data_IF_556528544609
#
_entry.id   IF_556528544609
#
_cell.length_a   1.000
_cell.length_b   1.000
_cell.length_c   1.000
_cell.angle_alpha   90.00
_cell.angle_beta   90.00
_cell.angle_gamma   90.00
#
_symmetry.space_group_name_H-M   'P 1'
#
loop_
_entity.id
_entity.type
_entity.pdbx_description
1 polymer ?
#
# COMPACT_ATOMS: atom_id res chain seq x y z
N UNK A 1 -22.17 4.77 -17.37
CA UNK A 1 -20.96 5.30 -17.09
C UNK A 1 -20.10 3.73 -16.12
N UNK A 2 -18.50 3.63 -16.84
CA UNK A 2 -18.14 2.44 -15.84
C UNK A 2 -17.21 3.54 -15.06
N UNK A 3 -16.85 2.80 -13.75
CA UNK A 3 -16.12 3.44 -13.04
C UNK A 3 -15.22 2.17 -11.75
N UNK A 4 -13.58 2.50 -10.97
CA UNK A 4 -13.33 1.63 -10.62
C UNK A 4 -12.40 2.35 -9.37
N UNK A 5 -12.58 1.77 -8.39
CA UNK A 5 -11.41 2.44 -7.18
C UNK A 5 -10.27 2.14 -7.50
N UNK A 6 -9.14 2.65 -7.86
CA UNK A 6 -7.45 1.76 -8.10
C UNK A 6 -6.15 1.60 -6.86
N UNK A 7 -6.96 2.89 -5.82
CA UNK A 7 -6.41 2.64 -4.49
C UNK A 7 -6.78 3.83 -3.61
N UNK A 8 -6.52 2.87 -2.58
CA UNK A 8 -7.05 3.68 -1.09
C UNK A 8 -8.33 2.69 -0.45
N UNK A 9 -7.69 2.75 1.35
CA UNK A 9 -8.73 1.72 2.15
C UNK A 9 -8.71 0.55 1.81
N UNK A 10 -10.41 0.41 1.57
CA UNK A 10 -10.64 -0.99 1.22
C UNK A 10 -11.58 -0.93 -0.06
N UNK A 11 -10.60 -0.10 -0.70
CA UNK A 11 -11.36 -0.30 -2.43
C UNK A 11 -12.53 0.21 -2.35
N UNK A 12 -13.04 1.43 -1.24
CA UNK A 12 -14.65 1.56 -1.49
C UNK A 12 -15.20 2.75 -1.54
N UNK A 13 -15.96 3.02 -2.26
CA UNK A 13 -16.18 4.67 -2.66
C UNK A 13 -17.98 4.44 -2.39
N UNK A 14 -18.79 5.88 -1.97
CA UNK A 14 -19.73 5.98 -2.46
C UNK A 14 -20.29 6.73 -3.88
N UNK A 15 -21.05 6.07 -4.13
CA UNK A 15 -21.36 6.70 -5.53
C UNK A 15 -22.72 7.06 -5.54
N UNK A 16 -23.28 8.55 -5.76
CA UNK A 16 -24.59 9.36 -5.63
C UNK A 16 -24.93 9.45 -7.30
N UNK A 17 -25.71 9.50 -7.63
CA UNK A 17 -26.30 10.12 -9.01
C UNK A 17 -27.44 10.97 -8.52
N UNK A 18 -27.37 12.43 -9.18
CA UNK A 18 -28.32 12.94 -8.94
C UNK A 18 -29.09 13.82 -10.09
N UNK A 19 -30.28 13.50 -10.60
CA UNK A 19 -31.09 13.97 -11.29
C UNK A 19 -31.23 15.44 -11.48
N UNK A 20 -31.49 15.90 -12.33
CA UNK A 20 -31.64 17.67 -12.61
C UNK A 20 -32.56 18.43 -11.33
N UNK A 21 -33.55 17.60 -10.98
CA UNK A 21 -34.37 18.18 -9.95
C UNK A 21 -34.17 18.13 -8.14
N UNK A 22 -32.83 17.84 -8.54
CA UNK A 22 -32.32 17.26 -7.46
C UNK A 22 -32.43 15.92 -5.87
N UNK A 23 -33.13 15.27 -6.91
CA UNK A 23 -33.78 13.63 -6.46
C UNK A 23 -32.02 12.88 -6.72
N UNK A 24 -32.06 11.72 -5.77
CA UNK A 24 -30.96 11.10 -5.98
C UNK A 24 -31.75 9.84 -6.79
N UNK A 25 -31.18 9.50 -7.99
CA UNK A 25 -31.39 8.38 -8.86
C UNK A 25 -30.80 7.02 -8.29
N UNK A 26 -29.43 7.16 -7.70
CA UNK A 26 -28.09 6.36 -6.95
C UNK A 26 -28.04 6.48 -6.46
N UNK A 27 -28.13 5.69 -5.35
CA UNK A 27 -27.11 6.13 -3.76
C UNK A 27 -26.43 4.62 -3.23
N UNK A 28 -24.96 4.59 -3.58
CA UNK A 28 -24.92 2.91 -3.14
C UNK A 28 -23.46 3.29 -2.51
N UNK A 29 -23.12 2.11 -1.98
CA UNK A 29 -21.92 2.04 -1.71
C UNK A 29 -21.25 1.01 -2.34
N UNK A 30 -20.16 1.41 -3.30
CA UNK A 30 -19.74 0.20 -4.28
C UNK A 30 -18.19 -0.31 -4.17
N UNK A 31 -17.57 -1.86 -3.63
CA UNK A 31 -16.76 -2.22 -3.62
C UNK A 31 -16.27 -3.05 -4.86
N UNK A 32 -14.56 -2.98 -4.63
CA UNK A 32 -13.56 -3.29 -5.63
C UNK A 32 -12.90 -4.37 -5.12
N UNK A 33 -13.20 -4.94 -3.97
CA UNK A 33 -12.13 -5.64 -3.51
C UNK A 33 -12.15 -7.38 -3.44
N UNK A 34 -13.50 -7.76 -4.39
CA UNK A 34 -13.26 -8.93 -5.13
C UNK A 34 -12.84 -9.72 -5.67
N UNK A 35 -12.70 -10.78 -5.20
CA UNK A 35 -11.33 -11.84 -6.21
C UNK A 35 -11.78 -11.96 -7.40
N UNK A 36 -12.99 -11.58 -7.77
CA UNK A 36 -13.04 -11.96 -9.32
C UNK A 36 -13.00 -10.68 -9.85
N UNK A 37 -12.37 -10.38 -11.01
CA UNK A 37 -12.47 -8.69 -11.87
C UNK A 37 -13.92 -8.69 -12.03
N UNK A 38 -14.64 -9.74 -12.95
CA UNK A 38 -15.97 -9.44 -13.77
C UNK A 38 -16.66 -9.16 -12.46
N UNK A 39 -16.79 -9.31 -11.23
CA UNK A 39 -17.81 -9.05 -10.09
C UNK A 39 -17.23 -7.04 -9.88
N UNK A 40 -15.92 -6.65 -9.87
CA UNK A 40 -15.71 -5.32 -10.06
C UNK A 40 -16.27 -4.38 -10.80
N UNK A 41 -15.40 -4.91 -12.11
CA UNK A 41 -16.50 -4.40 -13.32
C UNK A 41 -17.99 -4.39 -13.07
N UNK A 42 -18.52 -5.04 -13.06
CA UNK A 42 -20.33 -5.50 -12.58
C UNK A 42 -20.27 -4.10 -11.65
N UNK A 43 -19.83 -4.16 -10.44
CA UNK A 43 -20.32 -3.22 -9.73
C UNK A 43 -19.95 -1.67 -10.03
N UNK A 44 -18.90 -1.51 -11.38
CA UNK A 44 -18.31 -0.43 -11.25
C UNK A 44 -19.73 0.15 -12.35
N UNK A 45 -20.11 -0.15 -13.28
CA UNK A 45 -21.01 -0.49 -14.36
C UNK A 45 -22.31 0.35 -13.89
N UNK A 46 -22.54 1.32 -14.27
CA UNK A 46 -23.70 2.23 -13.81
C UNK A 46 -24.72 2.52 -15.30
N UNK A 47 -25.57 1.81 -15.82
CA UNK A 47 -26.56 1.85 -16.97
C UNK A 47 -28.05 2.56 -16.13
N UNK A 48 -28.13 3.80 -16.87
CA UNK A 48 -29.26 4.15 -16.18
C UNK A 48 -30.21 5.13 -17.53
N UNK A 49 -31.31 4.80 -17.81
CA UNK A 49 -31.70 5.75 -18.62
C UNK A 49 -32.44 6.72 -18.54
N UNK A 50 -31.70 8.11 -19.08
CA UNK A 50 -31.84 9.21 -18.03
C UNK A 50 -33.46 10.41 -18.69
N UNK A 51 -34.29 9.93 -17.94
CA UNK A 51 -36.00 10.76 -18.29
C UNK A 51 -35.77 12.12 -18.45
N UNK A 52 -35.14 12.92 -17.68
CA UNK A 52 -35.17 14.15 -17.82
C UNK A 52 -34.23 14.89 -18.59
N UNK A 53 -34.00 15.78 -19.29
CA UNK A 53 -33.17 16.20 -19.34
C UNK A 53 -32.64 17.50 -18.82
N UNK A 54 -31.42 17.13 -18.85
CA UNK A 54 -30.41 18.34 -17.70
C UNK A 54 -29.22 18.12 -17.30
N UNK A 55 -28.99 18.82 -16.52
CA UNK A 55 -27.40 18.48 -15.35
C UNK A 55 -27.37 17.64 -14.59
N UNK A 56 -26.94 16.57 -14.68
CA UNK A 56 -26.86 15.32 -13.97
C UNK A 56 -25.57 15.63 -13.44
N UNK A 57 -25.53 15.15 -11.93
CA UNK A 57 -24.36 15.14 -10.94
C UNK A 57 -23.91 13.53 -10.58
N UNK A 58 -22.56 13.39 -10.97
CA UNK A 58 -21.91 11.80 -10.53
C UNK A 58 -21.05 12.36 -9.54
N UNK A 59 -21.56 12.10 -8.03
CA UNK A 59 -20.46 12.22 -7.15
C UNK A 59 -20.07 11.01 -6.56
N UNK A 60 -18.87 11.51 -6.23
CA UNK A 60 -17.99 9.83 -5.38
C UNK A 60 -17.74 10.65 -3.55
N UNK A 61 -18.53 10.19 -2.73
CA UNK A 61 -18.19 10.50 -1.60
C UNK A 61 -16.76 9.62 -1.28
N UNK A 62 -16.63 9.78 -0.09
CA UNK A 62 -15.11 9.24 0.49
C UNK A 62 -15.18 9.59 2.44
N UNK A 63 -16.63 9.63 2.82
CA UNK A 63 -17.22 10.12 4.01
C UNK A 63 -16.54 9.05 4.67
N UNK A 64 -17.00 7.60 4.40
CA UNK A 64 -16.55 6.05 5.10
C UNK A 64 -15.44 5.88 5.21
N UNK A 65 -13.94 6.60 4.40
CA UNK A 65 -12.75 6.06 5.13
C UNK A 65 -12.27 7.72 5.40
N UNK A 66 -12.01 8.47 6.09
CA UNK A 66 -11.29 9.94 5.96
C UNK A 66 -10.58 9.14 6.51
N UNK A 67 -9.27 8.18 6.36
CA UNK A 67 -7.98 8.01 6.92
C UNK A 67 -7.03 7.67 5.69
N UNK A 68 -7.45 7.39 4.81
CA UNK A 68 -6.79 7.19 3.28
C UNK A 68 -7.73 8.20 2.19
N UNK A 69 -7.07 8.76 1.34
CA UNK A 69 -7.52 9.35 0.24
C UNK A 69 -7.50 8.17 -0.72
N UNK A 70 -8.87 8.00 -2.04
CA UNK A 70 -9.17 7.06 -2.58
C UNK A 70 -9.16 7.80 -3.98
N UNK A 71 -8.28 6.88 -5.21
CA UNK A 71 -8.50 6.76 -6.57
C UNK A 71 -8.99 6.81 -6.94
N UNK A 72 -10.10 7.54 -7.44
CA UNK A 72 -11.56 6.62 -8.66
C UNK A 72 -10.98 7.06 -10.15
N UNK A 73 -11.14 6.20 -11.30
CA UNK A 73 -11.13 6.37 -12.72
C UNK A 73 -12.25 5.97 -12.50
N UNK A 74 -12.88 6.84 -14.14
CA UNK A 74 -14.32 6.63 -14.35
C UNK A 74 -14.17 6.85 -15.92
N UNK A 75 -15.55 6.44 -16.73
CA UNK A 75 -14.93 6.71 -18.32
C UNK A 75 -16.96 6.72 -18.37
N UNK A 76 -17.46 8.03 -18.82
CA UNK A 76 -18.44 7.86 -19.32
C UNK A 76 -18.80 8.03 -20.95
N UNK A 77 -20.17 7.42 -21.20
CA UNK A 77 -20.60 7.19 -22.41
C UNK A 77 -21.62 7.64 -22.32
N UNK A 78 -22.43 8.69 -23.57
CA UNK A 78 -23.61 9.24 -23.45
C UNK A 78 -23.92 8.24 -25.03
N UNK A 79 -25.31 7.47 -25.27
CA UNK A 79 -25.44 7.59 -26.57
C UNK A 79 -26.26 7.96 -27.42
N UNK A 80 -26.45 9.49 -26.70
CA UNK A 80 -27.59 10.67 -27.23
C UNK A 80 -26.49 12.00 -27.52
N UNK A 81 -25.25 11.81 -27.50
CA UNK A 81 -24.42 12.55 -27.54
C UNK A 81 -24.65 13.92 -29.00
N UNK A 82 -25.96 14.31 -29.20
CA UNK A 82 -26.69 15.28 -29.69
C UNK A 82 -26.50 16.68 -29.33
N UNK A 83 -25.35 17.25 -30.45
CA UNK A 83 -24.93 19.02 -30.03
C UNK A 83 -25.51 19.61 -29.23
N UNK A 84 -25.22 19.25 -28.05
CA UNK A 84 -24.71 20.38 -26.72
C UNK A 84 -23.71 21.14 -26.85
N UNK A 85 -23.49 22.39 -26.89
CA UNK A 85 -22.58 23.28 -26.84
C UNK A 85 -21.28 22.61 -25.99
N UNK A 86 -20.11 22.11 -26.98
CA UNK A 86 -19.10 21.97 -25.60
C UNK A 86 -18.76 23.28 -24.92
N UNK A 87 -18.37 22.06 -23.63
CA UNK A 87 -18.29 23.07 -22.19
C UNK A 87 -17.09 24.35 -23.15
N UNK A 88 -17.78 25.40 -22.76
CA UNK A 88 -16.25 26.75 -23.26
C UNK A 88 -15.31 26.35 -22.83
N UNK A 89 -13.71 26.63 -23.82
CA UNK A 89 -12.58 26.33 -23.43
C UNK A 89 -12.07 27.28 -22.28
N UNK A 90 -13.27 28.70 -22.02
CA UNK A 90 -12.63 29.36 -20.72
C UNK A 90 -12.67 28.48 -19.40
N UNK A 91 -13.73 27.27 -19.18
CA UNK A 91 -14.09 26.65 -17.94
C UNK A 91 -12.55 25.59 -17.86
N UNK A 92 -11.79 25.15 -18.94
CA UNK A 92 -10.75 24.50 -19.00
C UNK A 92 -9.60 25.30 -18.67
N UNK A 93 -9.26 26.59 -18.53
CA UNK A 93 -8.31 27.20 -18.56
C UNK A 93 -8.44 27.13 -17.01
N UNK A 94 -8.72 26.85 -15.96
CA UNK A 94 -9.16 26.76 -14.15
C UNK A 94 -8.43 25.72 -14.49
N UNK A 95 -8.72 24.02 -14.80
CA UNK A 95 -8.32 23.24 -14.89
C UNK A 95 -6.82 22.82 -15.70
N UNK A 96 -6.63 23.62 -16.71
CA UNK A 96 -5.18 23.95 -16.87
C UNK A 96 -4.06 24.46 -15.95
N UNK A 97 -4.92 25.59 -15.80
CA UNK A 97 -3.40 25.83 -14.83
C UNK A 97 -3.23 25.24 -13.53
N UNK A 98 -3.88 24.00 -13.16
CA UNK A 98 -3.57 23.17 -12.08
C UNK A 98 -2.46 22.23 -12.64
N UNK A 99 -2.31 21.32 -14.48
CA UNK A 99 -1.70 21.02 -14.99
C UNK A 99 -0.12 21.70 -15.07
N UNK A 100 -0.43 22.93 -14.66
CA UNK A 100 0.82 23.46 -15.21
C UNK A 100 1.41 23.66 -13.99
N UNK A 101 1.16 23.42 -13.09
CA UNK A 101 2.10 22.85 -11.43
C UNK A 101 2.56 21.88 -11.71
N UNK A 102 1.42 20.72 -12.07
CA UNK A 102 2.25 19.40 -11.90
C UNK A 102 3.68 19.15 -11.68
N UNK A 103 4.60 19.64 -12.40
CA UNK A 103 5.85 19.35 -12.46
C UNK A 103 6.85 19.71 -11.69
N UNK A 104 6.01 20.79 -10.79
CA UNK A 104 6.87 20.83 -9.48
C UNK A 104 6.33 20.16 -8.27
N UNK A 105 5.08 19.78 -7.98
CA UNK A 105 4.69 18.60 -7.07
C UNK A 105 5.94 17.42 -7.48
N UNK A 106 5.96 16.96 -8.88
CA UNK A 106 6.35 15.83 -9.37
C UNK A 106 8.41 15.63 -8.73
N UNK A 107 9.08 17.36 -8.99
CA UNK A 107 10.36 17.59 -8.54
C UNK A 107 10.25 17.46 -7.22
N UNK A 108 9.40 17.62 -6.40
CA UNK A 108 9.54 17.25 -4.83
C UNK A 108 9.37 16.02 -4.46
N UNK A 109 8.28 15.29 -4.99
CA UNK A 109 8.24 14.31 -5.25
C UNK A 109 9.02 12.95 -4.59
N UNK A 110 9.75 13.56 -6.05
CA UNK A 110 10.93 12.85 -6.64
C UNK A 110 12.00 12.81 -5.61
N UNK A 111 12.40 14.13 -4.92
CA UNK A 111 13.09 14.49 -3.98
C UNK A 111 13.10 13.84 -2.86
N UNK A 112 12.04 13.69 -2.69
CA UNK A 112 11.73 13.02 -0.95
C UNK A 112 11.38 11.64 -0.91
N UNK A 113 11.17 10.99 -2.55
CA UNK A 113 11.31 9.38 -2.50
C UNK A 113 13.20 9.51 -2.25
N UNK A 114 13.77 10.15 -2.92
CA UNK A 114 15.44 9.68 -2.95
C UNK A 114 15.77 9.86 -1.72
N UNK A 115 15.42 10.85 -0.95
CA UNK A 115 15.81 11.04 0.58
C UNK A 115 15.05 9.63 1.47
N UNK A 116 14.10 9.52 1.29
CA UNK A 116 13.45 8.12 1.74
C UNK A 116 14.67 6.76 1.48
N UNK A 117 14.66 6.91 0.13
CA UNK A 117 15.72 5.73 -0.33
C UNK A 117 16.99 5.42 0.00
N UNK A 118 17.60 6.68 0.59
CA UNK A 118 19.11 6.65 1.08
C UNK A 118 18.96 6.86 2.91
N UNK A 119 17.65 6.98 3.42
CA UNK A 119 17.46 6.24 4.36
C UNK A 119 17.44 5.37 4.75
N UNK A 120 16.96 4.33 3.59
CA UNK A 120 16.19 3.10 3.92
C UNK A 120 17.70 2.40 3.74
N UNK A 121 18.23 2.49 3.13
CA UNK A 121 20.02 1.70 2.76
C UNK A 121 20.85 1.89 3.60
N UNK A 122 20.59 3.37 4.26
CA UNK A 122 21.56 3.56 5.46
C UNK A 122 20.93 3.05 6.86
N UNK A 123 19.64 2.87 7.45
CA UNK A 123 19.02 1.83 8.22
C UNK A 123 19.54 0.62 7.98
N UNK A 124 19.23 -0.27 6.45
CA UNK A 124 20.04 -1.95 6.48
C UNK A 124 20.91 -1.77 6.84
N UNK A 125 21.94 -0.40 6.55
CA UNK A 125 23.53 -1.22 6.57
C UNK A 125 23.92 -1.04 7.85
N UNK A 126 23.07 -0.38 8.53
CA UNK A 126 23.27 -0.26 10.55
C UNK A 126 22.89 -1.32 10.83
N UNK A 127 21.71 -2.26 10.50
CA UNK A 127 21.39 -3.57 11.13
C UNK A 127 22.43 -4.61 10.80
N UNK A 128 22.91 -4.55 9.37
CA UNK A 128 23.59 -5.86 8.90
C UNK A 128 24.73 -5.47 9.79
N UNK A 129 25.38 -4.61 10.02
CA UNK A 129 26.32 -4.18 11.16
C UNK A 129 26.32 -4.99 12.43
N UNK A 130 25.35 -4.18 13.01
CA UNK A 130 24.67 -4.77 14.29
C UNK A 130 24.47 -6.48 14.16
N UNK A 131 23.92 -7.17 13.37
CA UNK A 131 23.52 -8.63 13.01
C UNK A 131 25.26 -9.07 13.40
N UNK A 132 26.26 -8.53 12.52
CA UNK A 132 27.71 -8.78 11.82
C UNK A 132 28.04 -8.78 13.54
N UNK A 133 28.13 -7.87 14.39
CA UNK A 133 28.77 -7.68 15.25
C UNK A 133 28.46 -8.78 16.78
N UNK A 134 26.84 -9.08 16.75
CA UNK A 134 26.25 -10.12 17.74
C UNK A 134 26.71 -11.38 17.23
N UNK A 135 27.00 -11.73 15.74
CA UNK A 135 27.28 -13.15 15.61
C UNK A 135 28.81 -13.56 15.78
N UNK A 136 29.73 -12.40 16.15
CA UNK A 136 31.10 -12.60 16.44
C UNK A 136 30.85 -12.88 18.09
N UNK A 137 30.04 -11.78 18.47
CA UNK A 137 30.43 -11.90 20.01
C UNK A 137 29.70 -13.38 20.31
N UNK A 138 28.66 -14.09 19.62
CA UNK A 138 27.88 -15.11 20.13
C UNK A 138 29.06 -16.72 19.61
N UNK A 139 30.05 -15.85 18.53
CA UNK A 139 30.96 -17.28 18.28
C UNK A 139 32.13 -17.10 19.22
N UNK A 140 32.84 -15.94 19.60
CA UNK A 140 33.64 -15.96 20.92
C UNK A 140 32.84 -16.41 21.96
N UNK A 141 31.80 -16.46 22.34
CA UNK A 141 31.22 -16.86 23.61
C UNK A 141 30.78 -18.18 23.35
N UNK A 142 30.73 -18.80 22.54
CA UNK A 142 30.90 -20.38 22.33
C UNK A 142 32.38 -20.74 22.60
N UNK A 143 33.36 -20.41 22.07
CA UNK A 143 34.77 -20.85 21.72
C UNK A 143 35.25 -20.83 23.27
N UNK A 144 34.43 -20.03 23.85
CA UNK A 144 34.86 -19.67 25.45
C UNK A 144 33.92 -20.83 26.47
N UNK A 145 32.95 -20.93 26.18
CA UNK A 145 32.44 -22.34 26.76
C UNK A 145 33.21 -23.48 26.71
N UNK A 146 33.15 -23.73 25.39
CA UNK A 146 33.81 -24.91 24.80
C UNK A 146 35.32 -25.30 25.51
N UNK A 147 36.22 -23.90 25.54
CA UNK A 147 37.71 -24.24 26.13
C UNK A 147 37.23 -24.34 27.73
N UNK A 148 36.17 -23.64 28.78
CA UNK A 148 36.31 -23.96 30.12
C UNK A 148 35.75 -25.10 30.05
N UNK A 149 34.80 -25.78 29.15
CA UNK A 149 34.37 -27.14 29.58
C UNK A 149 35.41 -28.16 29.51
N UNK A 150 36.54 -27.75 28.53
CA UNK A 150 38.10 -28.55 28.44
C UNK A 150 38.84 -28.68 29.46
N UNK A 151 38.92 -27.37 30.39
CA UNK A 151 40.07 -26.96 31.28
C UNK A 151 39.22 -28.34 32.63
N UNK A 152 37.58 -27.91 32.84
CA UNK A 152 36.94 -28.61 33.79
C UNK A 152 36.93 -30.09 33.64
N UNK A 153 36.95 -30.38 32.76
CA UNK A 153 36.97 -32.18 31.81
C UNK A 153 38.54 -32.50 32.43
N UNK A 154 39.48 -31.81 32.31
CA UNK A 154 41.14 -32.15 32.31
C UNK A 154 41.55 -31.82 34.20
N UNK A 155 40.52 -30.82 34.71
CA UNK A 155 40.48 -31.09 36.63
C UNK A 155 40.19 -32.21 37.10
N UNK A 156 38.94 -32.89 36.12
CA UNK A 156 37.99 -33.81 36.78
C UNK A 156 38.68 -35.08 36.58
N UNK A 157 39.48 -35.33 35.34
CA UNK A 157 40.23 -36.24 35.25
C UNK A 157 41.74 -36.71 35.99
N UNK A 158 42.02 -35.38 36.34
CA UNK A 158 43.24 -35.43 37.35
C UNK A 158 42.86 -35.35 38.30
N UNK A 159 41.48 -34.97 39.32
CA UNK A 159 41.05 -35.22 40.03
C UNK A 159 40.54 -36.90 40.59
N UNK A 160 40.23 -37.56 39.60
CA UNK A 160 39.79 -39.10 39.67
C UNK A 160 41.18 -39.91 38.63
N UNK A 161 42.38 -39.48 39.16
CA UNK A 161 43.20 -40.57 38.59
C UNK A 161 42.78 -41.92 38.11
N UNK A 162 42.81 -42.55 37.18
CA UNK A 162 42.26 -43.88 37.15
C UNK A 162 42.92 -44.84 38.18
N UNK A 163 41.78 -44.74 39.89
CA UNK A 163 41.95 -45.63 40.51
C UNK A 163 40.77 -46.86 40.14
N UNK A 164 41.33 -47.78 39.18
CA UNK A 164 40.85 -49.09 38.95
C UNK A 164 41.28 -49.17 37.38
N UNK A 165 42.78 -49.80 37.37
CA UNK A 165 42.90 -50.46 36.58
C UNK A 165 42.79 -51.61 37.49
N UNK A 166 42.17 -52.89 36.96
CA UNK A 166 41.83 -53.73 37.44
C UNK A 166 42.70 -55.15 37.31
N UNK A 167 42.89 -55.68 38.51
CA UNK A 167 43.76 -56.86 38.42
C UNK A 167 43.05 -58.09 38.15
N UNK A 168 43.45 -58.79 36.75
CA UNK A 168 42.27 -59.90 36.72
C UNK A 168 42.77 -61.54 37.70
N UNK A 169 42.10 -62.21 37.38
CA UNK A 169 41.50 -63.45 37.81
C UNK A 169 40.60 -63.18 38.86
#
# INVERSE_FOLDING_TARGET
MQFYVISGGLLDIQFTLVDPSGEKVEDRMAFFNHEEEQTNEQEGLVKKEIKHGGVHEFCFSNEASRWTEKIVTFQMISKRASKVPTAKLSDLASAISQLVSFPQVFSKLDQYLQFISTRFTDENRSLHNLIARSEIVSCLSLTFSVALLYVSYTHMRKWFPESHASPGV
#
